data_IF_284389531965
#
_entry.id   IF_284389531965
#
_cell.length_a   1.000
_cell.length_b   1.000
_cell.length_c   1.000
_cell.angle_alpha   90.00
_cell.angle_beta   90.00
_cell.angle_gamma   90.00
#
_symmetry.space_group_name_H-M   'P 1'
#
loop_
_entity.id
_entity.type
_entity.pdbx_description
1 polymer ?
#
# COMPACT_ATOMS: atom_id res chain seq x y z
N UNK A 1 22.67 51.07 -13.57
CA UNK A 1 23.45 51.80 -12.40
C UNK A 1 24.40 50.70 -11.87
N UNK A 2 25.71 50.92 -12.35
CA UNK A 2 26.75 50.12 -11.97
C UNK A 2 26.92 50.28 -10.46
N UNK A 3 26.68 49.26 -9.82
CA UNK A 3 26.86 49.14 -8.29
C UNK A 3 28.33 48.59 -8.54
N UNK A 4 29.32 49.74 -8.07
CA UNK A 4 31.19 49.52 -7.23
C UNK A 4 30.85 48.72 -6.30
N UNK A 5 31.95 47.52 -6.75
CA UNK A 5 31.51 46.31 -5.40
C UNK A 5 33.41 46.55 -5.01
N UNK A 6 33.92 47.56 -5.51
CA UNK A 6 34.95 47.74 -4.72
C UNK A 6 35.14 48.57 -3.37
N UNK A 7 34.09 48.75 -3.29
CA UNK A 7 33.74 49.94 -1.89
C UNK A 7 33.11 49.71 -1.23
N UNK A 8 32.72 50.08 0.33
CA UNK A 8 32.31 49.22 1.08
C UNK A 8 30.88 49.82 0.55
N UNK A 9 29.51 49.16 1.38
CA UNK A 9 28.26 49.69 0.90
C UNK A 9 27.12 49.26 2.17
N UNK A 10 26.21 50.59 1.96
CA UNK A 10 25.47 50.02 3.21
C UNK A 10 24.40 48.94 3.09
N UNK A 11 24.36 48.17 4.79
CA UNK A 11 23.24 47.50 4.42
C UNK A 11 21.94 47.39 3.93
N UNK A 12 21.68 48.55 3.63
CA UNK A 12 20.16 48.63 2.49
C UNK A 12 20.43 48.53 1.17
N UNK A 13 21.74 48.81 0.79
CA UNK A 13 22.58 48.47 -0.34
C UNK A 13 22.79 47.16 -0.89
N UNK A 14 23.60 46.78 0.28
CA UNK A 14 24.04 45.36 0.05
C UNK A 14 22.98 43.93 0.40
N UNK A 15 21.65 44.52 1.00
CA UNK A 15 20.57 43.30 1.11
C UNK A 15 19.49 43.58 -0.67
N UNK A 16 19.16 44.96 -0.90
CA UNK A 16 19.08 44.77 -2.44
C UNK A 16 19.60 44.21 -3.73
N UNK A 17 21.08 44.27 -3.57
CA UNK A 17 21.87 43.45 -3.62
C UNK A 17 21.96 41.87 -3.89
N UNK A 18 22.12 41.28 -2.57
CA UNK A 18 21.30 39.81 -2.77
C UNK A 18 20.49 39.31 -2.31
N UNK A 19 19.30 40.44 -2.12
CA UNK A 19 18.01 39.79 -2.69
C UNK A 19 17.13 39.70 -1.02
N UNK A 20 17.62 40.36 -0.11
CA UNK A 20 17.33 39.96 1.30
C UNK A 20 16.87 41.27 1.98
N UNK A 21 16.17 41.27 2.98
CA UNK A 21 16.09 42.61 3.83
C UNK A 21 16.97 43.27 4.26
N UNK A 22 16.96 44.44 4.35
CA UNK A 22 18.03 45.10 5.40
C UNK A 22 18.17 44.89 6.57
N UNK A 23 17.05 44.14 7.03
CA UNK A 23 17.01 43.89 8.81
C UNK A 23 17.97 42.37 8.67
N UNK A 24 17.86 41.70 7.57
CA UNK A 24 18.45 40.10 7.57
C UNK A 24 20.21 40.29 7.10
N UNK A 25 20.75 41.52 6.86
CA UNK A 25 21.88 41.68 6.69
C UNK A 25 22.19 42.63 8.02
N UNK A 26 21.81 43.23 8.70
CA UNK A 26 21.76 43.64 9.96
C UNK A 26 22.19 42.93 10.71
N UNK A 27 21.14 41.74 11.01
CA UNK A 27 20.99 40.03 11.80
C UNK A 27 22.19 39.65 11.94
N UNK A 28 22.86 39.82 10.45
CA UNK A 28 24.22 38.96 9.65
C UNK A 28 24.89 39.70 10.67
N UNK A 29 25.29 40.52 10.26
CA UNK A 29 26.11 42.02 10.84
C UNK A 29 26.72 41.73 12.59
N UNK A 30 25.04 41.38 13.34
CA UNK A 30 25.14 41.79 14.53
C UNK A 30 25.52 40.09 14.70
N UNK A 31 25.50 39.46 14.25
CA UNK A 31 25.90 37.93 14.75
C UNK A 31 27.46 37.49 14.29
N UNK A 32 27.87 39.07 13.75
CA UNK A 32 29.48 39.13 12.89
C UNK A 32 29.51 38.13 11.92
N UNK A 33 28.58 37.51 11.52
CA UNK A 33 28.47 36.61 10.35
C UNK A 33 29.65 37.45 8.76
N UNK A 34 28.97 38.97 8.72
CA UNK A 34 29.57 39.90 7.87
C UNK A 34 29.82 40.71 8.67
N UNK A 35 30.94 41.66 7.61
CA UNK A 35 31.52 42.94 7.85
C UNK A 35 30.96 43.76 6.34
N UNK A 36 30.30 44.86 7.33
CA UNK A 36 30.18 46.15 5.94
C UNK A 36 31.22 47.02 5.49
N UNK A 37 31.91 47.18 6.87
CA UNK A 37 32.99 47.87 6.76
C UNK A 37 33.99 47.59 5.01
N UNK A 38 34.39 46.11 4.79
CA UNK A 38 34.94 46.06 4.05
C UNK A 38 34.08 46.18 2.54
N UNK A 39 35.16 45.78 1.66
CA UNK A 39 34.71 46.19 -0.16
C UNK A 39 33.18 45.05 -0.03
N UNK A 40 32.55 45.47 -0.67
CA UNK A 40 31.22 44.60 -0.92
C UNK A 40 31.26 43.46 -1.67
N UNK A 41 32.24 43.43 -2.47
CA UNK A 41 32.78 41.62 -2.99
C UNK A 41 33.27 40.83 -2.01
N UNK A 42 34.12 41.68 -0.96
CA UNK A 42 34.34 40.63 0.02
C UNK A 42 33.10 40.25 1.12
N UNK A 43 32.01 41.29 1.70
CA UNK A 43 30.86 40.80 2.15
C UNK A 43 30.10 40.07 1.21
N UNK A 44 29.97 39.70 0.02
CA UNK A 44 29.20 39.05 -0.73
C UNK A 44 29.89 37.25 -0.77
N UNK A 45 31.33 37.71 -0.84
CA UNK A 45 32.29 36.25 -0.59
C UNK A 45 31.76 35.77 1.08
N UNK A 46 31.70 36.40 1.91
CA UNK A 46 31.39 35.70 3.69
C UNK A 46 29.97 35.58 3.06
N UNK A 47 29.34 36.83 2.72
CA UNK A 47 27.78 35.76 2.54
C UNK A 47 28.07 34.32 2.00
N UNK A 48 27.93 34.18 0.40
CA UNK A 48 27.85 32.74 0.29
C UNK A 48 28.72 31.76 0.95
N UNK A 49 29.94 31.90 1.74
CA UNK A 49 30.46 31.07 2.63
C UNK A 49 29.44 30.71 3.75
N UNK A 50 28.62 31.52 3.86
CA UNK A 50 27.62 31.26 5.24
C UNK A 50 26.61 30.31 4.45
N UNK A 51 26.26 30.61 3.93
CA UNK A 51 25.12 29.92 2.96
C UNK A 51 25.62 28.23 2.55
N UNK A 52 26.86 28.47 1.82
CA UNK A 52 27.35 26.67 2.03
C UNK A 52 27.77 26.20 2.66
N UNK A 53 27.74 26.81 4.25
CA UNK A 53 28.06 26.00 5.29
C UNK A 53 26.65 25.55 6.08
N UNK A 54 25.52 26.49 6.20
CA UNK A 54 24.15 26.48 6.39
C UNK A 54 23.53 24.85 5.71
N UNK A 55 23.92 25.10 4.06
CA UNK A 55 23.77 24.23 3.21
C UNK A 55 24.23 22.76 3.52
N UNK A 56 25.63 22.68 4.10
CA UNK A 56 26.13 21.79 4.25
C UNK A 56 25.90 21.08 5.76
N UNK A 57 25.55 21.93 6.53
CA UNK A 57 24.87 21.65 8.02
C UNK A 57 23.66 20.98 7.76
N UNK A 58 22.78 21.42 7.17
CA UNK A 58 21.53 20.55 6.83
C UNK A 58 21.84 19.27 5.79
N UNK A 59 22.59 19.05 5.49
CA UNK A 59 22.78 17.87 4.43
C UNK A 59 23.76 16.50 6.19
N UNK A 60 24.62 17.07 6.66
CA UNK A 60 25.43 16.59 7.85
C UNK A 60 24.24 16.40 9.13
N UNK A 61 23.53 17.08 8.54
CA UNK A 61 22.61 17.15 9.93
C UNK A 61 21.51 16.14 10.08
N UNK A 62 21.51 15.63 8.87
CA UNK A 62 20.77 14.31 8.00
C UNK A 62 19.07 15.16 7.96
N UNK A 63 18.63 16.31 8.23
CA UNK A 63 17.19 17.45 8.03
C UNK A 63 16.87 16.83 6.57
N UNK A 64 17.70 16.55 5.53
CA UNK A 64 17.20 16.37 4.43
C UNK A 64 16.66 14.95 4.31
N UNK A 65 17.49 13.48 4.97
CA UNK A 65 16.95 12.47 5.46
C UNK A 65 15.38 12.79 6.25
N UNK A 66 15.28 13.29 7.09
CA UNK A 66 14.02 13.12 8.08
C UNK A 66 13.05 13.69 7.11
N UNK A 67 13.35 14.52 6.20
CA UNK A 67 11.86 14.66 5.18
C UNK A 67 11.80 13.47 4.33
N UNK A 68 12.76 13.24 3.57
CA UNK A 68 12.56 11.52 2.62
C UNK A 68 11.66 10.88 3.82
N UNK A 69 12.28 10.70 4.92
CA UNK A 69 11.82 9.54 6.19
C UNK A 69 10.48 9.73 6.35
N UNK A 70 10.27 10.84 6.69
CA UNK A 70 8.83 11.18 6.89
C UNK A 70 7.83 10.83 5.85
N UNK A 71 7.88 11.42 4.50
CA UNK A 71 7.49 11.18 3.54
C UNK A 71 7.56 9.70 3.42
N UNK A 72 8.22 8.87 3.60
CA UNK A 72 8.40 7.28 3.36
C UNK A 72 7.14 6.61 4.23
N UNK A 73 7.54 7.52 5.67
CA UNK A 73 6.18 7.14 6.98
C UNK A 73 5.01 7.44 6.47
N UNK A 74 4.62 8.63 5.76
CA UNK A 74 3.51 9.00 5.30
C UNK A 74 2.58 8.02 4.09
N UNK A 75 3.47 8.08 3.38
CA UNK A 75 3.08 6.51 2.15
C UNK A 75 2.89 5.91 2.94
N UNK A 76 3.52 4.76 3.65
CA UNK A 76 3.02 3.56 4.32
C UNK A 76 1.64 3.94 5.66
N UNK A 77 1.92 4.65 5.71
CA UNK A 77 0.43 5.07 6.57
C UNK A 77 -0.99 5.13 5.80
N UNK A 78 -1.00 5.82 4.41
CA UNK A 78 -1.92 5.84 3.59
C UNK A 78 -2.10 4.51 3.21
N UNK A 79 -1.17 3.78 2.85
CA UNK A 79 -1.45 2.27 2.25
C UNK A 79 -2.02 1.36 3.27
N UNK A 80 -1.72 1.89 4.72
CA UNK A 80 -2.55 1.15 5.77
C UNK A 80 -3.79 1.41 5.74
N UNK A 81 -3.86 2.55 5.95
CA UNK A 81 -5.31 2.94 5.84
C UNK A 81 -6.52 2.78 4.17
N UNK A 82 -5.87 2.74 3.13
CA UNK A 82 -6.56 1.79 2.22
C UNK A 82 -6.49 0.74 2.35
N UNK A 83 -5.46 0.13 2.64
CA UNK A 83 -6.46 -1.52 3.19
C UNK A 83 -7.44 -1.50 4.21
N UNK A 84 -6.94 -0.81 5.20
CA UNK A 84 -8.45 -0.89 6.48
C UNK A 84 -9.57 -0.61 5.82
N UNK A 85 -9.46 0.33 5.06
CA UNK A 85 -10.64 0.89 3.77
C UNK A 85 -11.05 -0.38 2.94
N UNK A 86 -10.59 -0.56 2.40
CA UNK A 86 -10.80 -2.05 1.64
C UNK A 86 -11.98 -3.08 2.66
N UNK A 87 -11.16 -3.50 3.42
CA UNK A 87 -11.63 -4.34 4.69
C UNK A 87 -12.70 -4.40 4.97
N UNK A 88 -12.84 -2.63 5.14
CA UNK A 88 -14.42 -1.98 5.76
C UNK A 88 -15.14 -2.03 5.19
N UNK A 89 -15.19 -1.75 3.49
CA UNK A 89 -15.80 -2.19 2.34
C UNK A 89 -16.14 -3.65 2.11
N UNK A 90 -15.50 -4.35 2.81
CA UNK A 90 -15.78 -5.99 2.09
C UNK A 90 -15.01 -6.22 0.67
N UNK A 91 -14.17 -5.31 0.27
CA UNK A 91 -13.15 -5.66 -0.94
C UNK A 91 -12.27 -6.90 -0.37
N UNK A 92 -11.91 -6.83 0.87
CA UNK A 92 -10.50 -7.69 0.92
C UNK A 92 -11.37 -8.76 2.76
N UNK A 93 -11.09 -9.75 2.79
CA UNK A 93 -11.56 -10.61 3.48
C UNK A 93 -10.36 -11.13 4.08
N UNK A 94 -10.19 -11.47 5.18
CA UNK A 94 -9.44 -12.05 6.03
C UNK A 94 -9.41 -13.39 5.73
N UNK A 95 -8.03 -14.22 5.25
CA UNK A 95 -8.10 -15.30 4.52
C UNK A 95 -8.87 -16.21 6.08
N UNK A 96 -8.17 -15.99 7.13
CA UNK A 96 -8.60 -16.37 8.35
C UNK A 96 -10.19 -16.57 8.35
N UNK A 97 -10.55 -15.39 8.57
CA UNK A 97 -11.94 -14.89 8.56
C UNK A 97 -13.13 -16.14 7.11
N UNK A 98 -12.42 -16.86 6.40
CA UNK A 98 -13.27 -17.39 5.41
C UNK A 98 -12.85 -18.33 5.66
N UNK A 99 -11.53 -18.97 5.89
CA UNK A 99 -11.59 -20.45 6.44
C UNK A 99 -11.96 -20.80 8.10
N UNK A 100 -12.45 -19.54 9.10
CA UNK A 100 -13.14 -19.90 9.91
C UNK A 100 -14.55 -20.13 9.71
N UNK A 101 -15.24 -19.25 9.08
CA UNK A 101 -16.71 -19.39 8.03
C UNK A 101 -16.84 -20.95 7.18
N UNK A 102 -16.17 -21.13 6.61
CA UNK A 102 -16.07 -22.40 6.12
C UNK A 102 -16.03 -23.76 6.83
N UNK A 103 -15.08 -23.63 7.62
CA UNK A 103 -14.82 -24.72 8.47
C UNK A 103 -16.04 -24.68 9.31
N UNK A 104 -16.78 -23.73 9.77
CA UNK A 104 -18.21 -23.94 10.59
C UNK A 104 -19.05 -24.37 9.81
N UNK A 105 -19.14 -24.40 8.31
CA UNK A 105 -20.19 -24.18 7.26
C UNK A 105 -20.32 -26.16 6.91
N UNK A 106 -18.84 -26.10 6.66
CA UNK A 106 -19.06 -28.12 6.53
C UNK A 106 -19.17 -29.05 7.83
N UNK A 107 -18.54 -28.37 8.98
CA UNK A 107 -19.06 -28.99 9.84
C UNK A 107 -20.35 -29.00 9.67
N UNK A 108 -21.51 -28.04 10.34
CA UNK A 108 -22.62 -28.40 10.48
C UNK A 108 -23.25 -29.12 8.83
N UNK A 109 -23.11 -28.80 7.78
CA UNK A 109 -23.22 -29.86 6.79
C UNK A 109 -22.59 -30.90 7.13
N UNK A 110 -21.88 -31.24 7.36
CA UNK A 110 -21.45 -33.01 7.61
C UNK A 110 -22.63 -33.32 8.83
N UNK A 111 -22.89 -32.83 9.97
CA UNK A 111 -23.69 -32.93 10.84
C UNK A 111 -25.02 -32.98 10.31
N UNK A 112 -25.99 -32.32 9.63
CA UNK A 112 -26.76 -32.81 8.50
C UNK A 112 -27.27 -34.16 8.19
N UNK A 113 -25.83 -33.96 7.39
CA UNK A 113 -25.47 -35.29 6.65
C UNK A 113 -25.94 -36.32 7.20
N UNK A 114 -25.16 -36.62 7.87
CA UNK A 114 -25.40 -37.64 9.12
C UNK A 114 -26.00 -38.39 9.76
N UNK A 115 -27.11 -36.93 9.74
CA UNK A 115 -28.71 -37.21 10.28
C UNK A 115 -29.48 -38.13 8.87
N UNK A 116 -29.37 -37.84 8.03
CA UNK A 116 -30.32 -38.39 6.82
C UNK A 116 -30.44 -40.24 6.79
N UNK A 117 -29.25 -40.60 6.86
CA UNK A 117 -29.53 -41.79 7.38
C UNK A 117 -30.94 -42.69 8.41
N UNK A 118 -30.98 -41.87 9.23
CA UNK A 118 -31.90 -41.97 10.57
C UNK A 118 -33.15 -41.30 9.92
N UNK A 119 -33.34 -40.30 9.14
CA UNK A 119 -34.21 -39.58 9.14
C UNK A 119 -35.07 -40.10 7.74
N UNK A 120 -34.68 -40.92 7.05
CA UNK A 120 -34.67 -42.31 6.16
C UNK A 120 -35.09 -42.98 6.76
N UNK A 121 -34.76 -43.83 7.64
CA UNK A 121 -35.46 -45.18 8.36
C UNK A 121 -36.67 -44.40 8.87
N UNK A 122 -36.53 -43.49 9.52
CA UNK A 122 -37.88 -43.18 9.94
C UNK A 122 -39.10 -42.90 9.46
N UNK A 123 -38.79 -42.22 8.19
CA UNK A 123 -39.93 -41.57 7.67
C UNK A 123 -40.32 -42.93 6.80
N UNK A 124 -39.40 -43.92 6.58
CA UNK A 124 -39.59 -45.57 5.43
C UNK A 124 -39.46 -46.83 6.36
N UNK A 125 -40.01 -46.85 7.03
CA UNK A 125 -39.58 -48.37 7.95
C UNK A 125 -39.34 -49.31 7.10
N UNK A 126 -40.20 -49.55 6.03
CA UNK A 126 -39.80 -50.54 4.89
C UNK A 126 -38.72 -50.98 4.54
N UNK A 127 -37.65 -49.92 4.48
CA UNK A 127 -36.55 -50.00 3.89
C UNK A 127 -35.37 -50.68 4.93
N UNK A 128 -34.32 -51.89 4.30
CA UNK A 128 -33.77 -52.79 5.35
C UNK A 128 -32.82 -52.30 6.15
N UNK A 129 -31.98 -52.47 6.75
CA UNK A 129 -31.05 -52.42 7.83
C UNK A 129 -29.47 -52.10 6.60
N UNK A 130 -29.91 -52.83 5.45
CA UNK A 130 -28.86 -52.42 4.68
C UNK A 130 -28.70 -51.37 3.74
N UNK A 131 -29.50 -51.62 3.63
CA UNK A 131 -30.51 -50.28 2.50
C UNK A 131 -30.14 -48.83 3.12
N UNK A 132 -30.02 -48.99 4.42
CA UNK A 132 -30.02 -47.94 5.40
C UNK A 132 -28.82 -48.00 5.35
N UNK A 133 -27.20 -48.59 5.29
CA UNK A 133 -26.04 -48.57 5.63
C UNK A 133 -25.53 -48.08 4.46
N UNK A 134 -26.35 -48.43 2.98
CA UNK A 134 -25.44 -47.87 1.90
C UNK A 134 -25.98 -46.63 1.68
N UNK A 135 -27.05 -46.14 1.68
CA UNK A 135 -26.86 -44.53 2.16
C UNK A 135 -26.16 -44.07 2.55
N UNK A 136 -25.67 -43.77 4.17
CA UNK A 136 -24.55 -43.96 4.99
C UNK A 136 -23.39 -43.90 4.45
N UNK A 137 -22.93 -44.93 3.85
CA UNK A 137 -21.88 -45.08 2.90
C UNK A 137 -21.61 -44.10 2.03
N UNK A 138 -22.58 -44.22 1.35
CA UNK A 138 -22.31 -43.11 0.13
C UNK A 138 -22.50 -41.69 0.28
N UNK A 139 -23.00 -41.27 1.80
CA UNK A 139 -22.72 -40.03 2.15
C UNK A 139 -21.45 -39.84 3.23
N UNK A 140 -20.87 -40.88 3.51
CA UNK A 140 -19.22 -40.73 4.41
C UNK A 140 -18.46 -40.66 2.62
N UNK A 141 -18.63 -41.27 2.33
CA UNK A 141 -17.68 -41.05 0.80
C UNK A 141 -18.01 -39.75 0.32
N UNK A 142 -18.58 -39.09 -0.04
CA UNK A 142 -18.64 -37.57 -0.68
C UNK A 142 -18.29 -37.05 0.47
N UNK A 143 -18.78 -36.88 1.80
CA UNK A 143 -17.52 -35.98 2.71
C UNK A 143 -16.38 -35.91 3.01
N UNK A 144 -16.16 -37.66 2.16
CA UNK A 144 -14.53 -37.55 2.72
C UNK A 144 -13.51 -36.95 1.87
N UNK A 145 -14.63 -37.07 0.68
CA UNK A 145 -14.27 -36.47 -1.05
C UNK A 145 -13.94 -34.97 -0.73
N UNK A 146 -14.71 -34.34 -0.21
CA UNK A 146 -15.13 -33.01 0.19
C UNK A 146 -14.09 -32.50 1.29
N UNK A 147 -13.35 -33.46 2.33
CA UNK A 147 -12.69 -33.04 3.22
C UNK A 147 -11.36 -33.36 2.76
N UNK A 148 -11.06 -34.02 1.91
CA UNK A 148 -10.13 -33.76 1.28
C UNK A 148 -9.50 -32.89 0.12
N UNK A 149 -10.75 -32.28 -0.37
CA UNK A 149 -10.31 -31.10 -1.01
C UNK A 149 -9.33 -30.10 -0.66
N UNK A 150 -8.28 -29.83 -1.22
CA UNK A 150 -6.80 -28.48 -0.81
C UNK A 150 -7.26 -27.80 -1.73
N UNK A 151 -6.27 -26.21 -1.18
CA UNK A 151 -6.27 -25.16 -2.10
C UNK A 151 -5.02 -25.55 -3.70
N UNK A 152 -4.31 -26.64 -3.03
CA UNK A 152 -3.52 -27.09 -4.63
C UNK A 152 -4.79 -27.78 -5.73
N UNK A 153 -5.74 -28.42 -5.54
CA UNK A 153 -6.38 -29.01 -6.27
C UNK A 153 -7.65 -27.90 -7.06
N UNK A 154 -7.92 -26.99 -6.30
CA UNK A 154 -8.34 -25.94 -6.52
C UNK A 154 -7.86 -24.92 -8.11
N UNK A 155 -6.50 -25.00 -7.98
CA UNK A 155 -5.28 -24.23 -8.96
C UNK A 155 -5.45 -24.83 -10.12
N UNK A 156 -5.37 -26.67 -10.41
CA UNK A 156 -5.25 -27.24 -10.89
C UNK A 156 -6.44 -27.41 -12.22
N UNK A 157 -7.65 -26.82 -11.81
CA UNK A 157 -8.99 -26.87 -12.45
C UNK A 157 -9.10 -25.65 -12.87
N UNK A 158 -8.41 -24.64 -12.79
CA UNK A 158 -8.63 -23.47 -13.26
C UNK A 158 -7.89 -23.33 -14.44
N UNK A 159 -7.14 -23.73 -15.15
CA UNK A 159 -6.38 -23.68 -16.27
C UNK A 159 -6.78 -24.16 -17.50
N UNK A 160 -8.16 -24.99 -17.68
CA UNK A 160 -8.48 -25.20 -18.82
C UNK A 160 -9.99 -24.46 -19.55
N UNK A 161 -10.23 -23.40 -18.97
CA UNK A 161 -11.03 -22.45 -19.73
C UNK A 161 -11.01 -21.09 -20.50
N UNK A 162 -9.64 -20.63 -20.86
CA UNK A 162 -9.50 -19.72 -21.83
C UNK A 162 -9.29 -20.10 -23.09
N UNK A 163 -9.56 -21.21 -23.59
CA UNK A 163 -8.77 -21.32 -25.10
C UNK A 163 -10.01 -21.50 -25.73
N UNK A 164 -11.50 -20.93 -25.91
CA UNK A 164 -12.17 -20.74 -27.39
C UNK A 164 -13.13 -19.71 -27.01
N UNK A 165 -12.30 -18.55 -27.38
CA UNK A 165 -13.02 -17.45 -27.99
C UNK A 165 -12.45 -16.72 -28.99
N UNK A 166 -12.11 -16.76 -30.36
CA UNK A 166 -11.79 -16.64 -31.50
C UNK A 166 -11.53 -17.49 -33.07
N UNK A 167 -12.89 -17.79 -33.26
CA UNK A 167 -12.79 -18.05 -34.66
C UNK A 167 -14.43 -17.92 -34.76
N UNK A 168 -14.93 -16.59 -34.49
CA UNK A 168 -15.78 -16.45 -35.66
C UNK A 168 -15.28 -15.82 -36.86
N UNK A 169 -15.21 -16.78 -37.94
CA UNK A 169 -15.02 -16.07 -39.62
C UNK A 169 -16.34 -15.20 -39.61
N UNK A 170 -16.21 -14.06 -40.09
CA UNK A 170 -16.39 -12.84 -41.21
C UNK A 170 -16.24 -13.41 -42.47
N UNK A 171 -17.58 -14.28 -43.03
CA UNK A 171 -17.89 -14.84 -44.18
C UNK A 171 -18.88 -14.01 -44.96
N UNK A 172 -19.14 -12.72 -45.34
CA UNK A 172 -20.38 -12.06 -45.78
C UNK A 172 -20.10 -12.31 -47.23
N UNK A 173 -21.56 -13.22 -47.50
CA UNK A 173 -21.63 -13.66 -48.70
C UNK A 173 -22.77 -12.64 -49.20
N UNK A 174 -22.98 -12.10 -49.93
CA UNK A 174 -23.34 -11.51 -50.49
C UNK A 174 -25.05 -11.46 -50.82
N UNK A 175 -25.34 -9.89 -51.06
CA UNK A 175 -26.57 -9.80 -51.87
C UNK A 175 -26.89 -8.15 -52.61
#
# INVERSE_FOLDING_TARGET
>A
MSTDLNEPMTQAAFGALVGVTQQAIGNLVGRGVLDMKVPARQALQMYCAHLREQAAGRASNGELDLVNERAGLAKAQRERIEMQNAVTRGELAPVTLIEEVLSKAGGKIAGILEGIPGAVKRRVPALSGDEIKNIGAEIARVRNIVASMSLADLRDSGAESDEDRGAGSDEVIDA
#
